data_IF_585596739713
#
_entry.id   IF_585596739713
#
_cell.length_a   1.000
_cell.length_b   1.000
_cell.length_c   1.000
_cell.angle_alpha   90.00
_cell.angle_beta   90.00
_cell.angle_gamma   90.00
#
_symmetry.space_group_name_H-M   'P 1'
#
loop_
_entity.id
_entity.type
_entity.pdbx_description
1 polymer ?
#
# COMPACT_ATOMS: atom_id res chain seq x y z
N UNK A 1 -4.83 2.52 -15.98
CA UNK A 1 -4.55 3.08 -14.58
C UNK A 1 -3.72 2.04 -13.77
N UNK A 2 -2.30 2.18 -13.54
CA UNK A 2 -1.51 1.45 -12.90
C UNK A 2 -2.53 0.90 -12.05
N UNK A 3 -2.02 -0.77 -11.34
CA UNK A 3 -2.84 -1.09 -10.53
C UNK A 3 -3.03 -0.52 -8.89
N UNK A 4 -1.73 0.35 -8.28
CA UNK A 4 -1.04 0.89 -7.57
C UNK A 4 -2.02 2.11 -7.51
N UNK A 5 -1.96 2.93 -8.68
CA UNK A 5 -2.93 4.30 -8.42
C UNK A 5 -4.87 4.12 -8.05
N UNK A 6 -5.02 3.13 -8.69
CA UNK A 6 -6.68 2.40 -8.52
C UNK A 6 -6.64 2.23 -7.14
N UNK A 7 -5.85 1.35 -6.41
CA UNK A 7 -5.54 0.72 -5.04
C UNK A 7 -5.52 2.72 -3.75
N UNK A 8 -4.66 3.63 -4.63
CA UNK A 8 -4.13 4.97 -3.64
C UNK A 8 -5.51 5.78 -3.52
N UNK A 9 -5.99 5.81 -4.93
CA UNK A 9 -7.61 6.13 -5.19
C UNK A 9 -8.82 5.68 -4.31
N UNK A 10 -8.97 4.41 -4.35
CA UNK A 10 -9.59 3.83 -3.77
C UNK A 10 -9.63 4.39 -2.17
N UNK A 11 -8.48 3.97 -1.58
CA UNK A 11 -8.20 4.52 -0.03
C UNK A 11 -8.45 6.15 0.24
N UNK A 12 -7.91 6.79 -0.95
CA UNK A 12 -8.43 8.12 -0.64
C UNK A 12 -10.30 8.45 -0.66
N UNK A 13 -10.77 8.19 -1.69
CA UNK A 13 -12.37 7.65 -1.15
C UNK A 13 -12.84 7.12 -0.59
N UNK A 14 -11.96 6.14 0.39
CA UNK A 14 -12.52 5.79 1.83
C UNK A 14 -12.63 6.30 2.64
N UNK A 15 -11.20 7.65 2.35
CA UNK A 15 -10.93 8.39 3.19
C UNK A 15 -11.71 9.81 3.52
N UNK A 16 -12.10 9.83 2.38
CA UNK A 16 -13.01 11.14 2.22
C UNK A 16 -14.33 10.40 2.62
N UNK A 17 -14.98 9.43 2.24
CA UNK A 17 -16.36 8.79 2.59
C UNK A 17 -16.13 9.49 4.47
N UNK A 18 -15.32 8.51 4.78
CA UNK A 18 -15.49 8.19 6.51
C UNK A 18 -15.19 9.80 7.32
N UNK A 19 -14.62 11.29 6.38
CA UNK A 19 -14.10 12.60 6.86
C UNK A 19 -15.98 13.24 6.39
N UNK A 20 -16.59 12.83 5.62
CA UNK A 20 -17.97 13.36 5.31
C UNK A 20 -19.24 12.41 6.05
N UNK A 21 -19.26 11.54 6.21
CA UNK A 21 -20.35 10.38 6.70
C UNK A 21 -20.89 9.76 6.00
N UNK A 22 -20.16 9.55 4.40
CA UNK A 22 -20.48 9.08 3.47
C UNK A 22 -20.82 7.21 3.68
N UNK A 23 -21.63 6.66 4.41
CA UNK A 23 -21.19 5.16 4.66
C UNK A 23 -21.48 4.42 3.60
N UNK A 24 -21.99 4.86 3.08
CA UNK A 24 -22.46 3.86 1.10
C UNK A 24 -21.12 4.00 0.59
N UNK A 25 -20.50 4.90 0.32
CA UNK A 25 -19.09 4.92 -0.28
C UNK A 25 -18.00 4.15 0.26
N UNK A 26 -18.29 3.90 1.63
CA UNK A 26 -16.78 3.46 2.45
C UNK A 26 -17.12 1.78 2.62
N UNK A 27 -17.99 1.50 2.00
CA UNK A 27 -18.47 -0.06 1.95
C UNK A 27 -18.19 -0.78 0.62
N UNK A 28 -17.96 0.33 -0.34
CA UNK A 28 -17.49 -0.26 -1.62
C UNK A 28 -15.99 -1.49 -1.34
N UNK A 29 -15.58 -2.35 -2.10
CA UNK A 29 -14.45 -2.92 -1.93
C UNK A 29 -13.69 -2.07 -2.89
N UNK A 30 -12.46 -1.87 -2.27
CA UNK A 30 -11.11 -1.24 -3.10
C UNK A 30 -10.41 -2.43 -4.31
N UNK A 31 -10.39 -3.01 -3.86
CA UNK A 31 -9.94 -4.27 -5.42
C UNK A 31 -11.43 -4.20 -6.36
N UNK A 32 -12.61 -3.77 -6.53
CA UNK A 32 -13.46 -3.61 -7.13
C UNK A 32 -13.61 -2.75 -8.52
N UNK A 33 -12.32 -1.34 -8.20
CA UNK A 33 -12.29 -0.46 -9.14
C UNK A 33 -11.50 -0.88 -10.23
N UNK A 34 -11.30 -0.54 -11.51
CA UNK A 34 -10.80 -1.20 -12.79
C UNK A 34 -9.30 -1.04 -12.89
N UNK A 35 -8.87 -2.53 -12.58
CA UNK A 35 -7.51 -2.48 -12.70
C UNK A 35 -6.82 -2.42 -14.00
N UNK A 36 -6.23 -1.97 -14.24
CA UNK A 36 -5.56 -1.52 -15.91
C UNK A 36 -4.21 -1.94 -15.54
N UNK A 37 -3.50 -2.67 -16.98
CA UNK A 37 -2.32 -3.34 -16.85
C UNK A 37 -1.26 -1.40 -17.32
N UNK A 38 -0.28 -1.70 -16.79
CA UNK A 38 0.57 -0.71 -17.34
C UNK A 38 0.41 -0.85 -18.83
N UNK A 39 0.60 0.01 -19.86
CA UNK A 39 0.79 0.13 -21.27
C UNK A 39 2.23 0.17 -21.59
N UNK A 40 2.79 0.21 -20.85
CA UNK A 40 4.05 0.16 -20.83
C UNK A 40 5.07 -1.00 -20.84
N UNK A 41 5.41 -1.49 -21.97
CA UNK A 41 5.83 -2.73 -22.09
C UNK A 41 7.15 -3.00 -21.26
N UNK A 42 7.81 -2.38 -20.62
CA UNK A 42 9.52 -2.61 -20.36
C UNK A 42 9.10 -2.53 -18.82
N UNK A 43 8.24 -1.88 -18.21
CA UNK A 43 8.21 -1.75 -16.18
C UNK A 43 6.74 -2.61 -16.23
N UNK A 44 6.28 -3.48 -16.67
CA UNK A 44 4.62 -3.95 -16.60
C UNK A 44 4.68 -4.89 -15.39
N UNK A 45 5.53 -5.79 -15.22
CA UNK A 45 6.08 -6.67 -14.23
C UNK A 45 7.25 -6.35 -13.25
N UNK A 46 7.34 -5.29 -13.03
CA UNK A 46 8.68 -4.82 -12.24
C UNK A 46 7.56 -4.81 -10.56
N UNK A 47 8.33 -4.67 -9.70
CA UNK A 47 7.46 -4.78 -8.45
C UNK A 47 8.50 -3.65 -8.18
N UNK A 48 7.33 -2.45 -7.73
CA UNK A 48 7.47 -1.23 -6.95
C UNK A 48 7.16 -1.00 -5.84
N UNK A 49 7.82 0.07 -4.92
CA UNK A 49 7.88 -0.13 -3.67
C UNK A 49 6.19 0.54 -3.57
N UNK A 50 6.07 1.74 -3.94
CA UNK A 50 4.63 2.60 -4.00
C UNK A 50 3.52 1.96 -4.00
N UNK A 51 3.05 0.90 -5.25
CA UNK A 51 2.68 0.01 -5.11
C UNK A 51 2.23 -0.80 -3.90
N UNK A 52 3.58 -1.07 -3.02
CA UNK A 52 3.05 -1.81 -2.20
C UNK A 52 2.69 -1.23 -0.94
N UNK A 53 3.07 -0.09 -0.49
CA UNK A 53 3.06 1.02 0.41
C UNK A 53 1.62 1.28 0.39
N UNK A 54 1.22 1.75 -0.59
CA UNK A 54 -0.35 2.35 -0.90
C UNK A 54 -1.40 1.21 -0.44
N UNK A 55 -1.22 -0.33 -0.76
CA UNK A 55 -2.04 -1.71 -0.92
C UNK A 55 -1.98 -1.81 0.60
N UNK A 56 -0.62 -1.26 1.37
CA UNK A 56 -0.33 -2.15 2.79
C UNK A 56 -1.74 -0.64 3.54
N UNK A 57 -1.71 0.51 3.02
CA UNK A 57 -3.15 1.14 3.78
C UNK A 57 -4.17 1.11 3.42
N UNK A 58 -4.44 0.61 2.37
CA UNK A 58 -5.70 0.27 1.67
C UNK A 58 -6.10 -0.98 2.50
N UNK A 59 -5.47 -2.37 2.61
CA UNK A 59 -6.24 -3.06 3.54
C UNK A 59 -6.00 -2.83 5.24
N UNK A 60 -5.53 -1.68 5.58
CA UNK A 60 -5.30 -1.55 6.83
C UNK A 60 -6.40 -0.79 7.08
N UNK A 61 -7.04 0.41 6.23
CA UNK A 61 -8.28 0.94 6.74
C UNK A 61 -9.49 -0.11 5.89
N UNK A 62 -9.33 -0.70 5.01
CA UNK A 62 -10.58 -1.63 5.08
C UNK A 62 -10.65 -2.26 6.15
N UNK A 63 -9.86 -3.00 7.03
CA UNK A 63 -10.10 -3.61 7.82
C UNK A 63 -10.49 -2.55 9.02
N UNK A 64 -10.05 -1.65 8.91
CA UNK A 64 -10.43 -0.64 10.15
C UNK A 64 -11.82 -0.72 10.23
N UNK A 65 -12.44 -0.26 8.93
CA UNK A 65 -13.82 0.33 8.77
C UNK A 65 -15.05 -1.42 8.67
N UNK A 66 -14.53 -2.73 8.21
CA UNK A 66 -15.04 -3.95 8.30
C UNK A 66 -14.84 -5.07 9.05
N UNK A 67 -13.67 -4.55 9.50
CA UNK A 67 -13.44 -5.78 10.38
C UNK A 67 -12.99 -7.34 9.78
N UNK A 68 -13.23 -7.43 8.96
CA UNK A 68 -12.83 -8.56 8.54
C UNK A 68 -11.66 -9.34 8.30
N UNK A 69 -10.83 -9.70 9.21
CA UNK A 69 -9.88 -10.59 9.15
C UNK A 69 -9.06 -10.99 8.16
N UNK A 70 -9.99 -11.22 6.57
CA UNK A 70 -9.46 -11.68 5.26
C UNK A 70 -8.34 -9.80 5.07
N UNK A 71 -8.91 -9.04 5.36
CA UNK A 71 -8.21 -7.93 4.82
C UNK A 71 -7.07 -7.32 5.74
N UNK A 72 -6.83 -8.15 7.19
CA UNK A 72 -5.70 -8.17 8.02
C UNK A 72 -4.26 -8.93 7.54
N UNK A 73 -5.13 -10.27 7.17
CA UNK A 73 -3.65 -11.14 6.68
C UNK A 73 -4.07 -10.74 4.93
N UNK A 74 -4.06 -9.81 4.47
CA UNK A 74 -3.77 -9.24 3.01
C UNK A 74 -3.01 -8.38 3.73
N UNK A 75 -3.23 -7.58 4.72
CA UNK A 75 -2.17 -6.49 4.91
C UNK A 75 -0.56 -7.19 5.62
N UNK A 76 -0.57 -7.85 6.33
CA UNK A 76 0.31 -9.21 7.02
C UNK A 76 0.82 -9.69 5.50
N UNK A 77 0.12 -10.48 4.62
CA UNK A 77 1.23 -10.69 3.58
C UNK A 77 2.02 -9.62 2.41
N UNK A 78 1.59 -8.79 2.59
CA UNK A 78 1.62 -7.69 1.56
C UNK A 78 3.03 -7.03 3.03
N UNK A 79 2.98 -6.57 3.74
CA UNK A 79 4.35 -5.98 4.85
C UNK A 79 5.58 -7.06 4.62
N UNK A 80 4.96 -8.39 4.93
CA UNK A 80 6.00 -9.57 5.24
C UNK A 80 6.76 -9.78 3.80
N UNK A 81 6.17 -9.24 2.62
CA UNK A 81 6.83 -9.83 1.05
C UNK A 81 7.72 -7.89 1.37
N UNK A 82 7.23 -6.77 1.67
CA UNK A 82 7.85 -5.83 1.39
C UNK A 82 8.92 -5.62 2.19
N UNK A 83 8.86 -5.90 3.65
CA UNK A 83 9.97 -6.22 4.57
C UNK A 83 11.46 -7.02 4.16
N UNK A 84 10.91 -8.33 3.64
CA UNK A 84 12.04 -9.40 3.11
C UNK A 84 12.61 -8.50 1.27
N UNK A 85 11.86 -8.04 0.72
CA UNK A 85 12.25 -7.55 -0.38
C UNK A 85 12.83 -6.26 -0.98
N UNK A 86 12.13 -5.58 0.00
CA UNK A 86 11.96 -3.72 -0.74
C UNK A 86 13.07 -3.31 0.74
N UNK A 87 12.76 -4.08 1.44
CA UNK A 87 13.97 -3.09 3.21
C UNK A 87 15.21 -3.54 3.03
N UNK A 88 15.80 -2.17 3.00
CA UNK A 88 17.26 -2.58 3.11
C UNK A 88 17.57 -2.61 4.34
N UNK A 89 18.13 -3.64 5.14
CA UNK A 89 18.64 -3.96 6.45
C UNK A 89 19.71 -3.36 6.96
N UNK A 90 20.93 -3.05 6.05
CA UNK A 90 22.08 -2.69 6.27
C UNK A 90 22.15 -1.22 6.16
N UNK A 91 21.78 -0.68 5.25
CA UNK A 91 21.51 1.08 5.09
C UNK A 91 20.27 1.57 5.53
N UNK A 92 19.04 1.00 5.68
CA UNK A 92 17.93 1.55 5.90
C UNK A 92 16.91 2.21 4.69
N UNK A 93 16.14 2.45 4.76
CA UNK A 93 15.14 3.27 3.85
C UNK A 93 15.34 1.66 2.72
N UNK A 94 14.07 2.00 1.84
CA UNK A 94 13.87 0.69 0.82
C UNK A 94 14.02 0.97 -0.71
N UNK A 95 14.80 -0.23 -1.14
CA UNK A 95 14.47 -0.37 -2.52
C UNK A 95 13.20 0.23 -3.43
N UNK A 96 13.40 0.90 -4.61
CA UNK A 96 12.78 1.62 -5.70
C UNK A 96 11.64 0.43 -6.01
N UNK A 97 12.90 -0.26 -6.86
CA UNK A 97 12.35 -1.31 -7.92
C UNK A 97 13.23 -2.47 -8.17
N UNK A 98 12.15 -3.42 -8.38
CA UNK A 98 12.63 -4.70 -7.66
C UNK A 98 12.55 -5.38 -9.42
N UNK A 99 13.34 -6.19 -9.75
CA UNK A 99 12.70 -6.96 -11.03
C UNK A 99 11.30 -8.03 -10.35
N UNK A 100 10.43 -8.73 -11.88
CA UNK A 100 9.35 -9.48 -11.26
C UNK A 100 9.75 -11.03 -10.20
N UNK A 101 11.24 -11.31 -10.09
CA UNK A 101 11.36 -12.14 -8.89
C UNK A 101 11.73 -11.61 -7.59
N UNK A 102 11.84 -10.43 -7.63
CA UNK A 102 12.22 -9.71 -6.10
C UNK A 102 13.47 -9.17 -6.30
N UNK A 103 14.53 -9.41 -7.08
CA UNK A 103 15.74 -8.83 -6.74
C UNK A 103 15.81 -7.56 -7.11
N UNK A 104 16.83 -6.81 -6.48
CA UNK A 104 16.97 -5.64 -6.74
C UNK A 104 17.37 -5.08 -8.19
N UNK A 105 16.89 -4.31 -9.01
CA UNK A 105 16.53 -3.55 -10.04
C UNK A 105 17.58 -2.09 -9.94
N UNK A 106 17.22 -1.69 -9.34
CA UNK A 106 18.26 -0.31 -9.13
C UNK A 106 18.20 -0.01 -7.67
N UNK A 107 19.82 0.34 -7.40
CA UNK A 107 19.94 0.47 -5.91
C UNK A 107 19.63 1.75 -4.94
N UNK A 108 19.64 2.80 -5.81
CA UNK A 108 19.44 4.27 -5.02
C UNK A 108 18.46 4.03 -4.43
N UNK A 109 18.22 4.93 -3.48
CA UNK A 109 17.03 5.09 -2.37
C UNK A 109 16.35 6.34 -2.64
N UNK A 110 16.70 7.30 -3.63
CA UNK A 110 16.45 8.38 -3.82
C UNK A 110 16.33 8.58 -5.10
N UNK A 111 14.91 9.51 -6.37
CA UNK A 111 15.35 9.38 -7.56
C UNK A 111 14.65 10.39 -7.90
N UNK A 112 14.17 10.52 -9.22
CA UNK A 112 13.38 11.90 -9.84
C UNK A 112 12.20 11.53 -9.56
N UNK A 113 11.44 10.04 -8.71
CA UNK A 113 10.43 9.44 -9.09
C UNK A 113 10.50 9.03 -7.29
N UNK A 114 11.26 8.93 -6.66
CA UNK A 114 11.54 8.33 -4.99
C UNK A 114 11.82 9.02 -4.20
N UNK A 115 11.14 9.86 -3.51
CA UNK A 115 11.67 10.70 -2.43
C UNK A 115 11.36 9.78 -0.84
N UNK A 116 11.14 11.21 0.15
CA UNK A 116 10.81 11.04 1.39
C UNK A 116 9.21 11.39 1.32
N UNK A 117 8.27 10.28 0.65
CA UNK A 117 7.01 10.64 0.59
C UNK A 117 6.26 9.20 1.11
N UNK A 118 6.33 8.08 -0.41
CA UNK A 118 5.30 7.02 0.14
C UNK A 118 5.75 6.12 0.93
N UNK A 119 7.39 6.20 1.17
CA UNK A 119 7.47 5.25 2.58
C UNK A 119 7.29 5.36 3.65
N UNK A 120 7.51 6.75 3.91
CA UNK A 120 7.10 7.36 5.92
C UNK A 120 5.82 7.95 5.91
N UNK A 121 5.20 7.95 4.66
CA UNK A 121 3.53 8.75 4.95
C UNK A 121 3.14 6.90 5.31
N UNK A 122 3.19 6.33 4.26
CA UNK A 122 2.20 4.84 4.51
C UNK A 122 2.71 4.11 5.67
N UNK A 123 3.96 4.36 6.21
CA UNK A 123 4.38 3.67 7.77
C UNK A 123 3.91 4.16 8.94
N UNK A 124 3.73 5.86 8.92
CA UNK A 124 3.01 6.64 9.73
C UNK A 124 1.64 6.23 9.69
N UNK A 125 0.56 6.02 8.89
CA UNK A 125 -0.96 5.77 9.04
C UNK A 125 -0.82 4.41 8.88
N UNK A 126 -0.01 3.31 8.80
CA UNK A 126 -0.55 2.07 9.92
C UNK A 126 0.05 2.23 11.03
N UNK A 127 0.87 2.50 11.02
CA UNK A 127 1.17 2.55 13.01
C UNK A 127 0.24 2.88 13.11
N UNK A 128 -0.55 4.45 12.68
CA UNK A 128 -1.52 5.18 13.50
C UNK A 128 -2.55 4.40 13.37
N UNK A 129 -3.49 3.70 12.37
CA UNK A 129 -4.84 2.58 12.04
C UNK A 129 -4.35 1.62 12.79
N UNK A 130 -2.82 1.00 13.34
CA UNK A 130 -3.07 -0.11 14.34
C UNK A 130 -2.92 0.34 15.99
N UNK A 131 -2.13 1.50 15.87
CA UNK A 131 -2.66 1.44 17.52
C UNK A 131 -4.07 2.30 18.00
N UNK A 132 -4.60 2.68 16.54
CA UNK A 132 -6.76 3.19 17.11
C UNK A 132 -6.46 1.96 18.22
N UNK A 133 -6.63 0.47 16.41
CA UNK A 133 -7.18 -0.92 16.87
C UNK A 133 -6.56 -1.38 17.84
N UNK A 134 -5.51 -1.35 18.51
CA UNK A 134 -5.15 -1.69 19.98
C UNK A 134 -5.89 -1.40 20.92
N UNK A 135 -6.14 -0.25 21.11
CA UNK A 135 -7.18 0.50 21.78
C UNK A 135 -7.97 0.46 22.09
N UNK A 136 -9.23 -0.37 21.37
CA UNK A 136 -10.55 -1.19 21.37
C UNK A 136 -10.62 -2.47 22.14
N UNK A 137 -11.53 -2.65 22.88
CA UNK A 137 -11.28 -3.80 23.50
C UNK A 137 -12.72 -4.79 22.39
N UNK A 138 -11.44 -6.36 21.84
CA UNK A 138 -12.36 -7.07 21.37
C UNK A 138 -13.51 -7.38 21.48
#
# INVERSE_FOLDING_TARGET
MIPGHAIEAGWFLLRYAKQNGQDELAQRPIYEWPFCQSPVQLEWNMKMWWVHTETMVAFLMAYQHTRDGDHLDSFARVYDYCYSNHVDKKQGEWYGYLNRDGSVSMRFKGGPWKGCFHVPRSLLYCKQMLSELLKRPT
#
